data_IF_641349762333
#
_entry.id   IF_641349762333
#
_cell.length_a   1.000
_cell.length_b   1.000
_cell.length_c   1.000
_cell.angle_alpha   90.00
_cell.angle_beta   90.00
_cell.angle_gamma   90.00
#
_symmetry.space_group_name_H-M   'P 1'
#
loop_
_entity.id
_entity.type
_entity.pdbx_description
1 polymer ?
#
# COMPACT_ATOMS: atom_id res chain seq x y z
N UNK A 1 8.36 30.50 -3.90
CA UNK A 1 8.51 29.04 -4.08
C UNK A 1 8.71 28.52 -2.82
N UNK A 2 7.62 28.10 -2.23
CA UNK A 2 7.60 27.59 -0.73
C UNK A 2 8.25 26.22 -0.92
N UNK A 3 9.32 25.91 0.26
CA UNK A 3 10.18 25.04 0.03
C UNK A 3 9.28 23.94 1.20
N UNK A 4 9.29 22.61 -0.27
CA UNK A 4 8.42 22.17 0.53
C UNK A 4 9.20 21.16 1.62
N UNK A 5 8.09 20.89 2.73
CA UNK A 5 8.90 19.68 3.75
C UNK A 5 9.62 18.59 3.31
N UNK A 6 11.01 18.02 3.92
CA UNK A 6 11.13 16.75 3.45
C UNK A 6 10.47 15.81 3.67
N UNK A 7 9.10 15.40 4.56
CA UNK A 7 8.23 14.99 4.93
C UNK A 7 7.60 14.58 3.67
N UNK A 8 7.06 15.28 3.01
CA UNK A 8 6.41 15.34 1.55
C UNK A 8 7.24 14.67 0.50
N UNK A 9 7.73 15.16 0.48
CA UNK A 9 8.32 14.77 -0.98
C UNK A 9 9.14 12.94 -0.07
N UNK A 10 9.65 12.50 1.05
CA UNK A 10 9.51 11.26 1.77
C UNK A 10 8.44 10.40 1.25
N UNK A 11 7.48 10.88 1.55
CA UNK A 11 5.76 10.20 1.75
C UNK A 11 5.61 10.19 -0.13
N UNK A 12 6.04 10.77 -0.75
CA UNK A 12 5.50 11.51 -2.37
C UNK A 12 6.41 9.58 -3.21
N UNK A 13 7.71 9.94 -2.56
CA UNK A 13 8.71 8.72 -2.56
C UNK A 13 8.24 7.41 -2.49
N UNK A 14 8.11 7.04 -1.06
CA UNK A 14 7.01 5.78 -0.41
C UNK A 14 6.45 5.50 -0.80
N UNK A 15 5.00 6.72 -1.18
CA UNK A 15 3.84 6.12 -2.29
C UNK A 15 4.51 5.53 -3.27
N UNK A 16 5.22 5.92 -4.18
CA UNK A 16 5.74 5.30 -5.84
C UNK A 16 6.15 3.93 -4.99
N UNK A 17 7.30 3.88 -4.39
CA UNK A 17 7.91 2.34 -3.87
C UNK A 17 7.22 1.26 -3.35
N UNK A 18 5.88 1.94 -2.74
CA UNK A 18 4.89 1.16 -2.23
C UNK A 18 3.77 0.70 -3.83
N UNK A 19 3.41 1.35 -4.69
CA UNK A 19 2.77 1.08 -5.83
C UNK A 19 3.34 0.07 -6.73
N UNK A 20 4.79 0.74 -6.81
CA UNK A 20 5.50 -0.19 -7.61
C UNK A 20 5.39 -1.39 -6.87
N UNK A 21 6.04 -1.71 -6.20
CA UNK A 21 6.07 -3.21 -5.19
C UNK A 21 4.71 -4.20 -5.08
N UNK A 22 3.55 -3.14 -5.10
CA UNK A 22 2.36 -3.90 -4.86
C UNK A 22 1.75 -4.61 -6.50
N UNK A 23 2.09 -3.59 -7.62
CA UNK A 23 2.03 -3.87 -8.73
C UNK A 23 2.90 -4.91 -9.01
N UNK A 24 4.24 -5.12 -9.23
CA UNK A 24 5.03 -6.14 -9.17
C UNK A 24 4.38 -7.59 -8.22
N UNK A 25 3.77 -7.16 -6.74
CA UNK A 25 3.29 -8.34 -6.21
C UNK A 25 1.83 -8.83 -7.18
N UNK A 26 1.21 -8.19 -7.58
CA UNK A 26 0.04 -9.01 -8.17
C UNK A 26 0.44 -9.58 -9.73
N UNK A 27 1.74 -8.98 -10.38
CA UNK A 27 2.47 -9.99 -11.52
C UNK A 27 2.84 -11.02 -11.09
N UNK A 28 3.43 -11.26 -10.19
CA UNK A 28 4.38 -11.93 -9.95
C UNK A 28 2.99 -13.27 -9.32
N UNK A 29 1.51 -12.62 -8.68
CA UNK A 29 0.74 -13.68 -8.02
C UNK A 29 0.67 -14.63 -9.02
N UNK A 30 0.25 -13.62 -10.17
CA UNK A 30 -0.39 -14.17 -11.40
C UNK A 30 0.29 -15.55 -11.99
N UNK A 31 1.48 -15.26 -11.98
CA UNK A 31 2.88 -16.46 -12.46
C UNK A 31 3.11 -17.33 -12.08
N UNK A 32 3.74 -16.91 -10.48
CA UNK A 32 4.21 -17.81 -9.84
C UNK A 32 3.82 -17.81 -8.44
N UNK A 33 3.15 -18.62 -7.64
CA UNK A 33 3.24 -18.34 -5.82
C UNK A 33 4.26 -18.68 -5.03
N UNK A 34 5.20 -19.40 -5.51
CA UNK A 34 6.11 -19.80 -4.92
C UNK A 34 7.49 -18.71 -4.74
N UNK A 35 7.16 -17.94 -5.75
CA UNK A 35 8.31 -16.95 -6.00
C UNK A 35 7.86 -15.78 -4.87
N UNK A 36 6.33 -15.53 -4.66
CA UNK A 36 5.50 -14.52 -4.35
C UNK A 36 5.59 -14.62 -2.83
N UNK A 37 5.85 -16.16 -1.94
CA UNK A 37 6.10 -16.16 -0.48
C UNK A 37 7.09 -16.31 -0.22
N UNK A 38 8.45 -16.14 -1.13
CA UNK A 38 9.71 -15.98 -0.79
C UNK A 38 10.05 -14.45 -0.73
N UNK A 39 9.57 -13.62 -2.13
CA UNK A 39 9.76 -12.33 -2.37
C UNK A 39 8.85 -11.11 -1.55
N UNK A 40 7.89 -11.72 -1.10
CA UNK A 40 6.71 -10.68 -0.59
C UNK A 40 7.44 -10.54 0.86
N UNK A 41 8.01 -11.35 1.14
CA UNK A 41 8.20 -10.70 2.72
C UNK A 41 9.09 -9.02 2.40
N UNK A 42 10.12 -9.25 1.88
CA UNK A 42 10.40 -7.45 1.35
C UNK A 42 9.94 -6.29 1.47
N UNK A 43 8.47 -6.98 1.01
CA UNK A 43 7.35 -5.82 1.06
C UNK A 43 7.25 -5.37 2.37
N UNK A 44 7.62 -5.81 3.57
CA UNK A 44 7.57 -5.64 4.51
C UNK A 44 8.62 -4.50 5.29
N UNK A 45 9.27 -4.44 4.32
CA UNK A 45 11.05 -3.58 4.61
C UNK A 45 10.17 -1.94 4.61
N UNK A 46 9.25 -1.97 4.33
CA UNK A 46 8.27 -0.59 3.72
C UNK A 46 8.25 0.14 5.19
N UNK A 47 8.20 -0.59 6.28
CA UNK A 47 7.79 -0.21 7.60
C UNK A 47 8.97 0.53 8.25
N UNK A 48 9.84 0.46 7.32
CA UNK A 48 11.28 1.27 8.26
C UNK A 48 11.05 2.62 7.47
N UNK A 49 10.82 3.06 6.35
CA UNK A 49 10.68 3.64 5.86
C UNK A 49 9.36 4.85 5.92
N UNK A 50 8.39 3.82 6.17
CA UNK A 50 7.02 4.52 7.25
C UNK A 50 7.49 4.96 8.27
N UNK A 51 7.72 4.92 9.34
CA UNK A 51 8.23 5.01 10.67
C UNK A 51 9.01 6.16 10.46
N UNK A 52 10.05 6.33 9.67
CA UNK A 52 11.41 7.33 9.45
C UNK A 52 10.19 8.75 9.03
N UNK A 53 9.64 8.05 7.81
CA UNK A 53 8.57 9.48 7.39
C UNK A 53 7.62 10.18 8.64
N UNK A 54 7.19 9.50 9.03
CA UNK A 54 6.47 9.56 10.52
C UNK A 54 6.75 10.33 11.26
N UNK A 55 8.19 10.15 11.93
CA UNK A 55 9.35 10.77 12.99
C UNK A 55 9.35 12.55 12.07
N UNK A 56 10.15 11.44 10.74
CA UNK A 56 10.17 13.70 10.13
C UNK A 56 8.89 14.09 9.99
N UNK A 57 7.27 13.99 9.68
CA UNK A 57 6.12 14.55 10.23
C UNK A 57 6.15 15.46 11.31
N UNK A 58 6.49 14.88 12.20
CA UNK A 58 6.34 15.27 13.82
C UNK A 58 7.61 16.56 14.08
N UNK A 59 8.46 15.90 13.25
CA UNK A 59 9.94 16.79 13.37
C UNK A 59 9.53 18.34 13.21
N UNK A 60 9.17 18.07 12.07
CA UNK A 60 8.60 19.40 10.65
C UNK A 60 7.49 20.42 11.10
N UNK A 61 6.69 19.65 12.33
CA UNK A 61 5.34 20.19 12.75
C UNK A 61 4.39 20.18 11.66
N UNK A 62 4.66 19.13 10.46
CA UNK A 62 3.77 18.68 9.06
C UNK A 62 2.57 18.54 9.77
N UNK A 63 1.88 18.39 8.41
CA UNK A 63 0.22 18.17 8.03
C UNK A 63 -0.25 16.23 9.01
N UNK A 64 -0.57 17.00 10.15
CA UNK A 64 -1.46 15.54 11.21
C UNK A 64 -2.28 14.09 10.15
N UNK A 65 -2.40 15.08 8.70
CA UNK A 65 -3.45 13.78 7.69
C UNK A 65 -2.03 13.27 7.39
N UNK A 66 -0.66 13.16 7.46
CA UNK A 66 0.36 12.15 6.74
C UNK A 66 -0.18 11.02 7.78
N UNK A 67 0.22 11.87 9.47
CA UNK A 67 0.42 10.90 10.46
C UNK A 67 -0.45 9.43 10.61
N UNK A 68 -1.57 10.46 9.84
CA UNK A 68 -2.85 9.04 9.85
C UNK A 68 -2.75 8.37 8.66
N UNK A 69 -2.18 8.68 7.48
CA UNK A 69 -2.06 7.88 6.65
C UNK A 69 -1.08 7.00 6.31
N UNK A 70 -0.08 7.65 7.54
CA UNK A 70 1.16 6.40 7.58
C UNK A 70 0.45 5.29 8.44
N UNK A 71 0.12 5.74 9.44
CA UNK A 71 -0.52 4.77 10.63
C UNK A 71 -1.13 3.62 9.98
N UNK A 72 -2.32 4.00 9.11
CA UNK A 72 -3.48 2.89 8.28
C UNK A 72 -1.98 2.28 7.43
N UNK A 73 -1.30 2.64 6.95
CA UNK A 73 -0.40 2.14 5.99
C UNK A 73 0.01 0.98 6.75
N UNK A 74 0.70 0.88 7.84
CA UNK A 74 1.40 0.40 8.70
C UNK A 74 0.61 -0.82 9.46
N UNK A 75 -0.60 -0.15 9.73
CA UNK A 75 -1.99 -1.04 10.10
C UNK A 75 -2.04 -2.11 8.90
N UNK A 76 -1.81 -1.58 7.77
CA UNK A 76 -1.99 -2.45 6.31
C UNK A 76 -1.21 -3.49 6.75
N UNK A 77 0.24 -3.08 6.45
CA UNK A 77 1.63 -3.64 6.53
C UNK A 77 1.16 -5.17 7.55
N UNK A 78 0.81 -4.36 8.48
CA UNK A 78 0.66 -5.62 9.91
C UNK A 78 -0.16 -6.36 9.37
N UNK A 79 -1.37 -6.20 9.23
CA UNK A 79 -2.33 -7.06 8.77
C UNK A 79 -2.26 -8.14 7.67
N UNK A 80 -1.44 -7.53 6.73
CA UNK A 80 -1.03 -8.21 5.35
C UNK A 80 -0.01 -9.60 6.50
N UNK A 81 1.01 -9.14 6.87
CA UNK A 81 1.90 -10.04 7.88
C UNK A 81 1.06 -10.77 8.51
N UNK A 82 0.00 -10.25 9.21
CA UNK A 82 -0.64 -11.25 10.30
C UNK A 82 -1.59 -12.00 9.30
N UNK A 83 -1.92 -12.36 7.99
CA UNK A 83 -2.68 -13.02 7.30
C UNK A 83 -1.70 -13.84 6.90
N UNK A 84 -0.95 -13.50 6.27
CA UNK A 84 -0.34 -14.24 5.26
C UNK A 84 1.05 -15.19 5.76
N UNK A 85 1.55 -14.36 6.74
CA UNK A 85 2.93 -15.26 7.90
C UNK A 85 2.04 -16.14 8.77
N UNK A 86 1.43 -15.51 10.00
CA UNK A 86 1.22 -15.99 10.98
C UNK A 86 -0.01 -17.04 11.03
N UNK A 87 -1.18 -16.10 10.56
CA UNK A 87 -1.89 -17.42 10.66
C UNK A 87 -2.44 -18.01 9.29
N UNK A 88 -1.71 -17.15 8.00
CA UNK A 88 -2.12 -18.21 7.09
C UNK A 88 -3.65 -18.47 6.23
N UNK A 89 -4.04 -16.90 6.81
CA UNK A 89 -6.14 -17.09 6.23
C UNK A 89 -5.64 -17.13 4.77
N UNK A 90 -6.09 -18.52 4.02
CA UNK A 90 -6.50 -18.16 2.94
C UNK A 90 -7.78 -17.33 2.19
N UNK A 91 -8.22 -16.62 2.82
CA UNK A 91 -9.15 -15.57 2.65
C UNK A 91 -9.10 -14.95 1.25
N UNK A 92 -8.50 -14.92 0.41
CA UNK A 92 -8.02 -14.17 -0.95
C UNK A 92 -8.78 -15.73 -1.95
N UNK A 93 -8.82 -16.81 -1.59
CA UNK A 93 -9.54 -18.12 -2.35
C UNK A 93 -11.23 -17.68 -2.22
N UNK A 94 -11.88 -17.19 -1.53
CA UNK A 94 -12.72 -17.54 -0.90
C UNK A 94 -13.02 -16.19 -0.24
N UNK A 95 -13.18 -14.78 -0.90
CA UNK A 95 -13.40 -13.61 -0.65
C UNK A 95 -14.77 -13.46 0.12
N UNK A 96 -15.49 -13.61 -0.10
CA UNK A 96 -17.14 -14.27 0.29
C UNK A 96 -17.52 -14.44 1.27
N UNK A 97 -16.89 -15.85 1.58
CA UNK A 97 -17.12 -16.76 2.08
C UNK A 97 -16.08 -16.26 4.04
N UNK A 98 -14.98 -15.29 3.47
CA UNK A 98 -14.51 -15.06 4.80
C UNK A 98 -14.14 -13.39 4.54
N UNK A 99 -15.44 -13.01 4.26
CA UNK A 99 -15.53 -11.63 4.69
C UNK A 99 -15.52 -10.54 5.67
N UNK A 100 -15.38 -11.20 6.79
CA UNK A 100 -15.01 -10.87 8.07
C UNK A 100 -13.23 -10.22 8.07
N UNK A 101 -12.40 -11.09 7.41
CA UNK A 101 -11.09 -11.45 7.54
C UNK A 101 -11.03 -10.06 6.13
N UNK A 102 -11.51 -10.17 4.61
CA UNK A 102 -11.58 -9.21 3.33
C UNK A 102 -12.01 -8.42 4.23
N UNK A 103 -12.78 -7.71 4.56
CA UNK A 103 -13.71 -6.51 4.62
C UNK A 103 -12.35 -5.48 5.39
N UNK A 104 -11.63 -5.74 6.57
CA UNK A 104 -10.71 -4.93 7.17
C UNK A 104 -9.39 -4.80 6.31
N UNK A 105 -9.12 -5.87 6.11
CA UNK A 105 -8.01 -6.23 5.02
C UNK A 105 -8.54 -5.35 3.63
N UNK A 106 -9.30 -5.04 2.98
CA UNK A 106 -9.76 -4.23 1.83
C UNK A 106 -9.89 -2.81 2.03
N UNK A 107 -10.14 -2.31 3.23
CA UNK A 107 -10.78 -1.09 4.15
C UNK A 107 -9.57 -0.41 4.08
N UNK A 108 -8.25 -1.26 4.69
CA UNK A 108 -6.96 -0.65 5.22
C UNK A 108 -5.78 -0.73 4.11
N UNK A 109 -6.05 -1.43 2.84
CA UNK A 109 -5.29 -1.48 1.55
C UNK A 109 -5.99 -0.34 0.97
N UNK A 110 -7.65 0.13 0.58
CA UNK A 110 -8.07 1.28 0.07
C UNK A 110 -7.50 2.60 0.72
N UNK A 111 -7.40 2.89 2.32
CA UNK A 111 -7.88 3.71 2.65
C UNK A 111 -6.23 4.18 2.69
N UNK A 112 -5.23 3.57 3.27
CA UNK A 112 -4.17 3.53 2.70
C UNK A 112 -3.33 4.57 1.50
N UNK A 113 -3.94 3.26 0.48
CA UNK A 113 -3.41 3.89 -1.08
C UNK A 113 -4.26 5.25 -1.77
N UNK A 114 -5.44 5.56 -0.45
CA UNK A 114 -5.96 6.77 -1.06
C UNK A 114 -5.00 7.71 0.02
N UNK A 115 -4.53 7.67 1.01
CA UNK A 115 -3.36 8.46 1.44
C UNK A 115 -2.49 8.84 0.65
N UNK A 116 -1.56 7.94 -0.55
CA UNK A 116 -0.74 8.00 -1.60
C UNK A 116 -1.42 9.02 -2.70
N UNK A 117 -2.22 8.78 -2.83
CA UNK A 117 -2.68 9.49 -3.73
C UNK A 117 -3.22 10.91 -3.36
N UNK A 118 -3.81 11.48 -2.24
CA UNK A 118 -4.83 12.52 -2.07
C UNK A 118 -3.95 13.39 -1.24
N UNK A 119 -2.65 13.36 -0.57
CA UNK A 119 -1.86 13.75 -0.31
C UNK A 119 -0.36 14.47 -1.30
N UNK A 120 0.09 13.80 -1.89
CA UNK A 120 0.57 14.42 -3.00
C UNK A 120 0.20 15.16 -4.10
N UNK A 121 -1.43 14.92 -3.91
CA UNK A 121 -2.23 15.68 -5.11
C UNK A 121 -2.33 16.79 -4.30
N UNK A 122 -2.14 17.64 -3.12
CA UNK A 122 -2.29 18.38 -2.53
C UNK A 122 -1.22 19.25 -2.41
N UNK A 123 0.17 18.42 -2.14
CA UNK A 123 1.11 18.97 -2.01
C UNK A 123 1.74 19.58 -3.68
N UNK A 124 1.38 18.78 -4.59
CA UNK A 124 1.68 19.08 -6.43
C UNK A 124 0.80 18.44 -6.64
N UNK A 125 0.49 18.95 -8.07
CA UNK A 125 -0.59 18.38 -8.65
C UNK A 125 0.16 17.70 -9.86
N UNK A 126 1.46 17.59 -10.07
CA UNK A 126 1.99 16.47 -10.85
C UNK A 126 2.16 14.88 -10.66
N UNK A 127 2.66 15.23 -8.92
CA UNK A 127 2.37 14.08 -8.44
C UNK A 127 1.55 13.73 -7.87
N UNK A 128 0.50 14.00 -7.44
CA UNK A 128 -1.42 13.61 -7.66
C UNK A 128 -1.31 12.82 -8.85
N UNK A 129 -1.30 13.14 -10.11
CA UNK A 129 -1.59 12.82 -10.98
C UNK A 129 -0.85 11.33 -11.65
N UNK A 130 0.58 11.29 -10.90
CA UNK A 130 1.54 10.32 -11.23
C UNK A 130 1.00 9.55 -10.10
N UNK A 131 0.64 9.65 -9.00
CA UNK A 131 -0.29 8.71 -7.63
C UNK A 131 -1.35 8.33 -8.28
N UNK A 132 -2.27 8.77 -9.00
CA UNK A 132 -3.29 8.50 -9.46
C UNK A 132 -3.28 7.44 -10.29
N UNK A 133 -2.53 7.60 -11.50
CA UNK A 133 -1.99 6.96 -12.68
C UNK A 133 -1.36 5.49 -12.44
N UNK A 134 -0.72 5.60 -11.26
CA UNK A 134 0.02 4.33 -10.51
C UNK A 134 -0.87 3.39 -9.54
N UNK A 135 -1.82 4.32 -8.98
CA UNK A 135 -2.73 3.31 -8.36
C UNK A 135 -4.12 2.73 -9.36
N UNK A 136 -4.17 3.39 -10.13
CA UNK A 136 -5.17 2.60 -11.44
C UNK A 136 -4.51 1.73 -12.14
N UNK A 137 -3.15 1.54 -12.25
CA UNK A 137 -2.15 0.45 -12.88
C UNK A 137 -2.50 -0.62 -11.59
N UNK A 138 -1.99 -0.03 -10.31
CA UNK A 138 -2.20 -0.79 -9.53
C UNK A 138 -3.44 -1.80 -9.07
N UNK A 139 -4.82 -1.33 -8.96
CA UNK A 139 -6.01 -1.87 -9.19
C UNK A 139 -6.23 -2.57 -10.03
N UNK A 140 -6.23 -2.37 -12.13
CA UNK A 140 -6.43 -3.11 -12.79
C UNK A 140 -5.56 -4.34 -12.71
N UNK A 141 -3.92 -4.22 -12.03
CA UNK A 141 -3.08 -5.56 -11.72
C UNK A 141 -3.50 -6.46 -10.91
N UNK A 142 -3.95 -6.26 -9.31
CA UNK A 142 -4.83 -6.66 -9.03
C UNK A 142 -5.94 -7.69 -9.25
N UNK A 143 -7.23 -6.89 -10.03
CA UNK A 143 -8.19 -7.34 -10.35
C UNK A 143 -7.59 -8.80 -11.12
N UNK A 144 -7.02 -8.56 -12.42
CA UNK A 144 -6.22 -9.59 -13.30
C UNK A 144 -5.20 -10.67 -12.05
N UNK A 145 -5.00 -10.56 -11.18
CA UNK A 145 -4.32 -11.61 -10.65
C UNK A 145 -5.04 -12.38 -9.72
N UNK A 146 -5.97 -12.49 -9.83
CA UNK A 146 -7.44 -12.97 -9.15
C UNK A 146 -7.66 -14.47 -10.16
N UNK A 147 -7.47 -15.77 -9.91
CA UNK A 147 -7.98 -16.72 -10.64
C UNK A 147 -9.47 -16.53 -11.02
N UNK A 148 -9.74 -16.06 -12.61
CA UNK A 148 -11.33 -16.24 -12.61
C UNK A 148 -11.46 -17.67 -11.80
N UNK A 149 -12.89 -17.70 -11.27
CA UNK A 149 -13.57 -18.69 -11.10
C UNK A 149 -14.42 -19.13 -12.05
N UNK A 150 -13.78 -20.61 -12.55
CA UNK A 150 -14.32 -21.24 -13.81
C UNK A 150 -16.07 -21.18 -12.92
N UNK A 151 -17.16 -20.94 -13.70
CA UNK A 151 -18.66 -20.86 -12.90
C UNK A 151 -18.57 -22.17 -13.67
#
# INVERSE_FOLDING_TARGET
MERKAMSEIFFFILGIINSIILITIFLIRKSNLDRLQRYGKFYFLLVFPAAVNMFLVFHENGDTRYVIFLALFLAFLLIEWLYDYKFKIGFRENWLKNWKWTIPYLGLYYASNYGFVIMPWKTNITWGIIMMCLFVIQIITNIRSHPRIKS
#
